data_IF_651964292223
#
_entry.id   IF_651964292223
#
_cell.length_a   1.000
_cell.length_b   1.000
_cell.length_c   1.000
_cell.angle_alpha   90.00
_cell.angle_beta   90.00
_cell.angle_gamma   90.00
#
_symmetry.space_group_name_H-M   'P 1'
#
loop_
_entity.id
_entity.type
_entity.pdbx_description
1 polymer ?
#
# COMPACT_ATOMS: atom_id res chain seq x y z
N UNK A 1 -69.27 -1.38 50.62
CA UNK A 1 -68.76 -1.97 49.40
C UNK A 1 -68.22 -1.25 48.27
N UNK A 2 -67.97 0.49 48.50
CA UNK A 2 -67.68 0.84 47.51
C UNK A 2 -66.13 1.58 48.16
N UNK A 3 -65.73 1.56 49.09
CA UNK A 3 -64.16 1.73 49.59
C UNK A 3 -62.98 0.90 49.40
N UNK A 4 -63.35 -0.85 49.11
CA UNK A 4 -62.84 -1.95 48.93
C UNK A 4 -62.00 -1.66 47.43
N UNK A 5 -62.69 -1.53 46.72
CA UNK A 5 -62.42 -1.40 44.85
C UNK A 5 -61.16 -0.62 44.99
N UNK A 6 -61.29 0.66 45.42
CA UNK A 6 -60.57 1.97 45.24
C UNK A 6 -58.97 1.62 45.77
N UNK A 7 -58.93 0.93 46.92
CA UNK A 7 -57.51 0.35 47.10
C UNK A 7 -56.85 -0.68 46.93
N UNK A 8 -57.71 -1.49 45.77
CA UNK A 8 -57.33 -2.69 45.09
C UNK A 8 -56.93 -1.92 43.91
N UNK A 9 -57.51 -1.19 43.03
CA UNK A 9 -57.52 -0.76 41.94
C UNK A 9 -56.01 0.14 42.06
N UNK A 10 -55.84 0.83 43.11
CA UNK A 10 -54.29 1.51 43.92
C UNK A 10 -53.14 0.91 43.75
N UNK A 11 -53.48 -0.25 44.33
CA UNK A 11 -52.52 -1.53 44.41
C UNK A 11 -52.16 -2.41 42.93
N UNK A 12 -52.81 -2.75 42.34
CA UNK A 12 -52.73 -3.04 41.05
C UNK A 12 -51.81 -1.97 40.36
N UNK A 13 -52.39 -0.47 39.86
CA UNK A 13 -51.61 0.59 39.43
C UNK A 13 -50.72 0.56 39.97
N UNK A 14 -50.01 0.51 41.01
CA UNK A 14 -48.59 0.73 41.53
C UNK A 14 -47.84 -0.95 41.15
N UNK A 15 -48.62 -1.75 41.42
CA UNK A 15 -47.54 -2.85 40.97
C UNK A 15 -47.25 -2.92 39.59
N UNK A 16 -48.49 -2.33 38.60
CA UNK A 16 -48.11 -1.98 36.96
C UNK A 16 -47.20 -0.94 36.88
N UNK A 17 -47.44 -0.18 37.48
CA UNK A 17 -46.20 0.76 37.65
C UNK A 17 -45.03 0.07 37.95
N UNK A 18 -44.76 -0.21 38.70
CA UNK A 18 -43.16 -0.84 39.66
C UNK A 18 -42.93 -2.02 38.19
N UNK A 19 -43.62 -2.56 37.66
CA UNK A 19 -43.31 -4.20 36.70
C UNK A 19 -42.89 -3.17 35.54
N UNK A 20 -43.84 -1.68 34.75
CA UNK A 20 -43.49 -1.31 33.47
C UNK A 20 -42.57 -0.15 33.90
N UNK A 21 -41.89 0.34 34.81
CA UNK A 21 -40.73 1.27 35.27
C UNK A 21 -39.40 0.55 34.94
N UNK A 22 -39.26 -1.05 35.39
CA UNK A 22 -38.23 -1.68 35.20
C UNK A 22 -37.59 -2.06 33.97
N UNK A 23 -38.16 -1.87 32.99
CA UNK A 23 -37.88 -2.68 31.58
C UNK A 23 -37.62 -1.53 30.07
N UNK A 24 -37.25 0.16 31.34
CA UNK A 24 -36.48 1.12 29.94
C UNK A 24 -35.35 1.74 30.48
N UNK A 25 -34.87 1.32 30.75
CA UNK A 25 -33.42 1.37 30.88
C UNK A 25 -32.98 1.11 29.15
N UNK A 26 -32.65 2.65 28.47
CA UNK A 26 -32.77 2.63 27.13
C UNK A 26 -31.56 1.87 27.09
N UNK A 27 -31.58 0.52 26.72
CA UNK A 27 -30.25 -0.03 25.90
C UNK A 27 -29.65 0.62 24.77
N UNK A 28 -28.87 1.83 25.08
CA UNK A 28 -28.23 2.20 24.25
C UNK A 28 -27.87 0.77 23.74
N UNK A 29 -27.46 0.41 22.07
CA UNK A 29 -27.04 -0.44 21.27
C UNK A 29 -25.53 -0.39 21.84
N UNK A 30 -25.29 -1.81 22.58
CA UNK A 30 -23.41 -1.79 23.07
C UNK A 30 -22.89 -2.34 22.06
N UNK A 31 -21.67 -1.44 21.26
CA UNK A 31 -21.11 -1.96 20.08
C UNK A 31 -20.29 -3.36 19.88
N UNK A 32 -21.25 -3.71 19.22
CA UNK A 32 -20.42 -5.32 18.77
C UNK A 32 -19.14 -5.42 18.59
N UNK A 33 -18.46 -5.69 19.38
CA UNK A 33 -16.91 -6.01 18.77
C UNK A 33 -16.21 -6.29 20.16
N UNK A 34 -14.66 -6.09 19.76
CA UNK A 34 -13.65 -6.55 20.67
C UNK A 34 -12.43 -6.02 20.24
N UNK A 35 -11.59 -5.63 21.69
CA UNK A 35 -10.35 -5.15 21.57
C UNK A 35 -9.35 -6.31 21.72
N UNK A 36 -8.19 -6.28 20.56
CA UNK A 36 -7.06 -6.88 20.36
C UNK A 36 -6.10 -5.83 19.59
N UNK A 37 -5.00 -6.71 20.24
CA UNK A 37 -3.78 -6.08 19.31
C UNK A 37 -3.89 -5.78 17.85
N UNK A 38 -3.26 -4.87 17.19
CA UNK A 38 -3.06 -4.84 15.49
C UNK A 38 -2.43 -5.98 15.01
N UNK A 39 -3.14 -6.65 14.10
CA UNK A 39 -2.00 -7.83 13.28
C UNK A 39 -2.15 -7.39 11.46
N UNK A 40 -2.21 -6.48 11.71
CA UNK A 40 -2.29 -5.63 10.08
C UNK A 40 -1.12 -5.08 9.62
N UNK A 41 -0.99 -5.22 8.21
CA UNK A 41 0.07 -4.92 7.55
C UNK A 41 0.60 -2.93 7.36
N UNK A 42 -1.00 -2.72 7.14
CA UNK A 42 -1.09 -1.32 6.45
C UNK A 42 -0.68 -0.37 7.30
N UNK A 43 -1.59 -0.20 8.69
CA UNK A 43 -1.24 0.54 9.13
C UNK A 43 0.08 0.64 10.83
N UNK A 44 0.61 -0.15 10.83
CA UNK A 44 1.90 -0.77 11.29
C UNK A 44 2.68 0.35 11.82
N UNK A 45 3.01 1.14 10.88
CA UNK A 45 3.90 2.14 11.45
C UNK A 45 3.14 3.80 11.75
N UNK A 46 1.99 3.55 12.27
CA UNK A 46 0.96 4.69 12.78
C UNK A 46 0.41 4.03 13.63
N UNK A 47 -0.05 3.17 14.60
CA UNK A 47 -0.50 2.37 15.52
C UNK A 47 0.78 1.58 16.11
N UNK A 48 1.22 2.10 17.65
CA UNK A 48 2.48 2.02 18.38
C UNK A 48 2.26 0.31 18.99
N UNK A 49 3.16 -0.28 19.04
CA UNK A 49 2.59 -2.07 19.18
C UNK A 49 3.49 -1.86 20.95
N UNK A 50 2.75 -2.50 22.00
CA UNK A 50 1.50 -2.80 21.54
C UNK A 50 0.73 -1.91 22.22
N UNK A 51 -0.39 -1.42 20.67
CA UNK A 51 -1.87 -0.93 21.31
C UNK A 51 -2.72 -1.94 20.75
N UNK A 52 -3.85 -1.94 21.47
CA UNK A 52 -5.03 -2.48 21.38
C UNK A 52 -6.01 -1.57 20.93
N UNK A 53 -6.64 -2.32 19.87
CA UNK A 53 -7.30 -1.76 19.03
C UNK A 53 -9.35 -2.49 19.06
N UNK A 54 -9.53 -1.39 19.00
CA UNK A 54 -10.96 -1.74 18.30
C UNK A 54 -11.62 -2.51 17.01
N UNK A 55 -11.82 -4.02 16.71
CA UNK A 55 -12.55 -4.65 15.99
C UNK A 55 -14.15 -4.43 15.90
N UNK A 56 -14.54 -3.33 15.34
CA UNK A 56 -16.38 -3.83 14.68
C UNK A 56 -16.86 -4.96 14.78
N UNK A 57 -17.44 -6.09 15.31
CA UNK A 57 -18.43 -7.00 14.50
C UNK A 57 -19.67 -6.81 14.02
N UNK A 58 -19.64 -6.96 12.78
CA UNK A 58 -21.07 -6.82 12.21
C UNK A 58 -21.48 -7.75 12.10
N UNK A 59 -22.24 -8.24 12.55
CA UNK A 59 -23.28 -9.67 13.03
C UNK A 59 -22.49 -11.09 12.82
N UNK A 60 -22.71 -11.83 13.22
CA UNK A 60 -22.60 -13.30 13.97
C UNK A 60 -22.17 -13.94 12.61
N UNK A 61 -21.91 -13.70 11.26
CA UNK A 61 -21.64 -14.56 10.40
C UNK A 61 -19.93 -13.81 9.53
N UNK A 62 -19.42 -13.08 10.48
CA UNK A 62 -17.51 -12.89 9.53
C UNK A 62 -16.98 -12.25 10.71
N UNK A 63 -16.12 -13.08 11.51
CA UNK A 63 -15.25 -12.88 12.40
C UNK A 63 -13.89 -12.30 11.60
N UNK A 64 -14.10 -11.60 10.39
CA UNK A 64 -13.25 -11.14 9.51
C UNK A 64 -13.35 -9.41 9.44
N UNK A 65 -14.14 -8.82 10.47
CA UNK A 65 -14.02 -7.48 10.21
C UNK A 65 -12.75 -6.36 10.37
N UNK A 66 -11.64 -7.02 11.13
CA UNK A 66 -10.44 -6.37 10.82
C UNK A 66 -10.04 -6.14 9.53
N UNK A 67 -10.16 -7.54 8.76
CA UNK A 67 -9.60 -7.74 7.10
C UNK A 67 -10.52 -7.05 6.15
N UNK A 68 -11.64 -6.58 6.71
CA UNK A 68 -13.04 -5.59 5.51
C UNK A 68 -11.93 -4.01 6.02
N UNK A 69 -11.69 -3.93 7.31
CA UNK A 69 -11.34 -2.43 7.48
C UNK A 69 -9.83 -2.40 6.83
N UNK A 70 -9.03 -3.29 7.16
CA UNK A 70 -7.56 -3.34 6.72
C UNK A 70 -7.13 -3.04 5.25
N UNK A 71 -8.60 -4.08 4.73
CA UNK A 71 -8.68 -3.84 2.56
C UNK A 71 -9.01 -2.46 1.89
N UNK A 72 -10.52 -1.69 2.99
CA UNK A 72 -10.30 -0.46 3.00
C UNK A 72 -9.96 0.70 3.34
N UNK A 73 -8.84 0.43 4.15
CA UNK A 73 -7.59 1.59 4.15
C UNK A 73 -6.80 1.25 3.52
N UNK A 74 -6.14 -0.31 2.83
CA UNK A 74 -5.42 -0.01 1.46
C UNK A 74 -5.99 0.11 0.59
N UNK A 75 -7.04 0.31 0.21
CA UNK A 75 -7.66 0.83 -1.31
C UNK A 75 -7.92 2.18 -0.66
N UNK A 76 -7.65 3.01 0.09
CA UNK A 76 -8.20 4.20 0.35
C UNK A 76 -6.36 4.47 0.23
N UNK A 77 -5.47 4.54 0.35
CA UNK A 77 -4.16 4.58 0.71
C UNK A 77 -3.54 4.85 -0.35
N UNK A 78 -4.14 3.89 -1.64
CA UNK A 78 -3.82 3.94 -3.10
C UNK A 78 -4.53 5.05 -3.61
N UNK A 79 -5.70 5.31 -3.37
CA UNK A 79 -6.03 6.10 -3.82
C UNK A 79 -5.94 7.70 -3.20
N UNK A 80 -5.40 7.90 -2.11
CA UNK A 80 -4.96 9.24 -1.70
C UNK A 80 -2.96 9.11 -2.09
N UNK A 81 -2.63 7.96 -2.30
CA UNK A 81 -1.00 8.69 -3.35
C UNK A 81 -1.78 9.01 -4.80
N UNK A 82 -2.46 8.60 -4.94
CA UNK A 82 -2.68 9.50 -6.36
C UNK A 82 -3.34 10.65 -6.11
N UNK A 83 -3.99 10.76 -5.03
CA UNK A 83 -4.80 12.03 -5.50
C UNK A 83 -4.37 13.22 -4.50
N UNK A 84 -3.41 12.98 -3.09
CA UNK A 84 -3.00 13.65 -2.19
C UNK A 84 -1.57 13.74 -2.30
N UNK A 85 -0.98 15.44 -2.15
CA UNK A 85 0.58 15.80 -2.33
C UNK A 85 0.98 15.56 -0.20
N UNK A 86 2.20 15.72 -0.55
CA UNK A 86 2.50 16.16 0.59
C UNK A 86 2.29 17.45 1.41
N UNK A 87 2.45 17.65 2.37
CA UNK A 87 2.28 17.06 3.56
C UNK A 87 0.85 16.15 4.17
N UNK A 88 -0.03 16.68 3.13
CA UNK A 88 -1.76 15.90 3.63
C UNK A 88 -1.62 14.59 3.42
N UNK A 89 -0.90 14.08 2.50
CA UNK A 89 -0.82 12.75 2.17
C UNK A 89 -0.27 11.76 3.22
N UNK A 90 0.86 11.74 3.91
CA UNK A 90 0.89 11.56 5.33
C UNK A 90 0.23 11.60 6.32
N UNK A 91 -0.10 12.63 6.66
CA UNK A 91 -0.56 13.03 8.04
C UNK A 91 -1.93 12.28 7.83
N UNK A 92 -2.78 12.27 6.35
CA UNK A 92 -4.02 12.05 6.36
C UNK A 92 -4.42 10.29 6.53
N UNK A 93 -3.08 9.33 6.49
CA UNK A 93 -2.75 8.54 6.02
C UNK A 93 -2.76 7.64 7.60
N UNK A 94 -2.14 8.63 8.36
CA UNK A 94 -2.13 8.29 10.02
C UNK A 94 -3.16 8.43 11.12
N UNK A 95 -3.88 9.43 10.42
CA UNK A 95 -5.06 9.89 11.25
C UNK A 95 -6.16 8.58 10.69
N UNK A 96 -6.30 8.14 9.05
CA UNK A 96 -7.21 7.33 8.72
C UNK A 96 -6.59 5.80 9.62
N UNK A 97 -5.68 5.55 10.02
CA UNK A 97 -5.19 4.29 10.48
C UNK A 97 -5.90 4.63 12.46
N UNK A 98 -5.42 5.47 12.37
CA UNK A 98 -6.43 6.14 13.98
C UNK A 98 -7.71 5.96 14.38
N UNK A 99 -8.46 6.26 12.70
CA UNK A 99 -9.75 6.47 12.71
C UNK A 99 -10.23 4.92 12.63
N UNK A 100 -9.59 4.22 11.91
CA UNK A 100 -10.23 2.72 11.27
C UNK A 100 -9.79 1.65 12.42
N UNK A 101 -8.85 2.18 13.29
CA UNK A 101 -8.47 1.13 14.21
C UNK A 101 -8.49 1.85 15.63
N UNK A 102 -9.66 2.39 15.91
CA UNK A 102 -9.27 3.30 17.00
C UNK A 102 -8.56 2.56 18.41
N UNK A 103 -8.01 3.25 19.06
CA UNK A 103 -7.81 2.68 20.81
C UNK A 103 -9.00 2.35 21.38
N UNK A 104 -8.80 1.54 22.52
CA UNK A 104 -10.02 0.74 22.83
C UNK A 104 -9.75 0.70 24.56
N UNK A 105 -10.99 1.10 25.29
CA UNK A 105 -10.51 0.44 26.80
C UNK A 105 -11.14 -0.71 27.24
N UNK A 106 -10.58 -1.07 28.45
CA UNK A 106 -11.13 -2.51 28.79
C UNK A 106 -11.11 -2.40 30.20
N UNK A 107 -12.63 -1.98 30.45
CA UNK A 107 -13.08 -1.86 31.85
C UNK A 107 -13.75 -3.06 32.24
N UNK A 108 -12.97 -4.37 32.93
CA UNK A 108 -13.82 -5.31 33.46
C UNK A 108 -14.26 -6.22 32.49
N UNK A 109 -15.39 -6.90 32.19
CA UNK A 109 -16.17 -6.94 31.24
C UNK A 109 -16.17 -6.16 29.49
N UNK A 110 -16.46 -4.95 30.00
CA UNK A 110 -17.13 -3.65 29.25
C UNK A 110 -15.62 -3.72 28.04
N UNK A 111 -16.42 -3.41 26.81
CA UNK A 111 -14.91 -3.23 25.73
C UNK A 111 -15.56 -1.81 25.05
N UNK A 112 -14.94 -0.67 24.81
CA UNK A 112 -15.46 0.13 24.18
C UNK A 112 -14.20 0.58 23.39
N UNK A 113 -14.51 1.49 21.74
CA UNK A 113 -13.43 2.24 21.06
C UNK A 113 -13.53 3.43 21.68
N UNK A 114 -11.92 4.30 21.44
CA UNK A 114 -12.21 5.34 21.74
C UNK A 114 -12.49 6.09 20.33
N UNK A 115 -13.33 7.21 20.50
CA UNK A 115 -13.40 8.29 19.22
C UNK A 115 -12.00 8.52 19.04
N UNK A 116 -11.81 9.25 18.00
CA UNK A 116 -10.47 10.12 17.24
C UNK A 116 -10.44 11.13 18.40
N UNK A 117 -9.23 11.45 18.52
CA UNK A 117 -9.14 13.01 19.30
C UNK A 117 -9.56 14.06 18.74
N UNK A 118 -9.64 15.48 18.67
CA UNK A 118 -10.42 16.26 18.12
C UNK A 118 -8.84 17.40 17.61
N UNK A 119 -8.33 16.71 18.25
CA UNK A 119 -6.73 17.66 17.65
C UNK A 119 -5.98 17.21 16.58
N UNK A 120 -6.28 15.78 16.51
CA UNK A 120 -5.60 15.27 15.68
C UNK A 120 -5.94 15.66 14.17
N UNK A 121 -7.73 15.40 14.35
CA UNK A 121 -8.53 15.72 13.46
C UNK A 121 -8.35 17.28 12.84
N UNK A 122 -8.15 18.31 13.87
CA UNK A 122 -8.26 19.69 13.25
C UNK A 122 -6.74 19.64 12.96
N UNK A 123 -5.79 19.07 12.94
CA UNK A 123 -4.45 19.02 12.49
C UNK A 123 -4.44 18.53 10.69
N UNK A 124 -5.09 17.86 10.83
CA UNK A 124 -5.08 17.63 9.38
C UNK A 124 -6.23 18.41 8.50
N UNK A 125 -7.41 18.48 9.11
CA UNK A 125 -8.75 19.09 8.17
C UNK A 125 -8.47 20.56 8.17
N UNK A 126 -7.24 21.05 9.18
CA UNK A 126 -6.99 22.86 9.42
C UNK A 126 -5.87 23.06 8.50
N UNK A 127 -4.80 22.02 9.04
CA UNK A 127 -3.52 22.22 8.13
C UNK A 127 -2.92 21.59 7.36
N UNK A 128 -3.21 20.12 7.82
CA UNK A 128 -1.82 19.49 6.02
C UNK A 128 -2.88 18.87 5.33
N UNK A 129 -4.06 19.07 5.32
CA UNK A 129 -5.11 18.78 3.85
C UNK A 129 -6.06 19.90 3.74
N UNK A 130 -5.58 21.26 3.76
CA UNK A 130 -6.80 21.87 3.98
C UNK A 130 -7.36 22.34 2.87
N UNK A 131 -6.77 22.14 1.71
CA UNK A 131 -7.27 22.51 0.47
C UNK A 131 -8.10 21.43 -0.13
N UNK A 132 -7.39 19.97 0.11
CA UNK A 132 -8.10 19.04 -0.31
C UNK A 132 -9.25 18.42 0.56
N UNK A 133 -9.40 18.90 2.01
CA UNK A 133 -10.36 18.36 2.80
C UNK A 133 -11.53 19.13 2.52
N UNK A 134 -11.44 20.31 2.25
CA UNK A 134 -12.64 21.32 1.49
C UNK A 134 -12.78 20.85 0.24
N UNK A 135 -12.19 20.05 -0.83
CA UNK A 135 -12.60 19.76 -1.97
C UNK A 135 -13.76 18.57 -1.84
N UNK A 136 -12.97 17.96 -0.61
CA UNK A 136 -13.84 16.12 0.09
C UNK A 136 -14.92 17.19 0.36
N UNK A 137 -15.24 17.67 1.06
CA UNK A 137 -16.88 18.17 1.72
C UNK A 137 -17.49 18.85 0.52
N UNK A 138 -16.83 19.25 -0.40
CA UNK A 138 -17.71 19.71 -1.45
C UNK A 138 -18.36 18.78 -2.80
N UNK A 139 -17.59 17.59 -2.11
CA UNK A 139 -17.78 16.74 -3.39
C UNK A 139 -16.63 16.61 -4.53
N UNK A 140 -16.18 17.67 -3.98
CA UNK A 140 -15.16 17.89 -5.65
C UNK A 140 -14.07 16.94 -5.75
N UNK A 141 -13.65 16.51 -4.41
CA UNK A 141 -12.32 15.08 -4.48
C UNK A 141 -13.60 14.35 -3.97
N UNK A 142 -13.43 12.59 -4.69
CA UNK A 142 -14.52 11.65 -4.32
C UNK A 142 -13.22 10.44 -3.86
N UNK A 143 -13.35 9.43 -3.26
CA UNK A 143 -12.50 8.16 -2.52
C UNK A 143 -13.93 7.32 -2.73
N UNK A 144 -13.63 6.19 -4.15
CA UNK A 144 -14.59 5.35 -4.27
C UNK A 144 -14.33 4.19 -3.13
N UNK A 145 -12.94 3.85 -2.72
CA UNK A 145 -13.04 2.89 -1.62
C UNK A 145 -13.47 3.20 -0.47
N UNK A 146 -14.02 4.57 -0.06
CA UNK A 146 -13.99 4.71 1.28
C UNK A 146 -15.19 3.84 2.20
N UNK A 147 -16.16 2.92 1.54
CA UNK A 147 -16.86 2.18 1.98
C UNK A 147 -17.74 3.13 3.02
N UNK A 148 -18.09 2.53 4.36
CA UNK A 148 -18.75 3.37 5.54
C UNK A 148 -18.19 4.36 5.89
N UNK A 149 -16.36 4.52 5.77
CA UNK A 149 -15.91 5.89 6.29
C UNK A 149 -16.54 7.30 5.86
N UNK A 150 -17.04 8.22 6.45
CA UNK A 150 -17.44 9.23 6.49
C UNK A 150 -16.17 10.05 6.90
N UNK A 151 -16.03 11.52 6.08
CA UNK A 151 -15.29 12.28 7.47
C UNK A 151 -15.88 12.89 8.85
N UNK A 152 -15.11 12.78 10.08
CA UNK A 152 -15.69 13.03 10.99
C UNK A 152 -15.93 14.75 11.18
N UNK A 153 -16.63 15.03 11.82
CA UNK A 153 -17.23 16.22 12.32
C UNK A 153 -16.25 16.33 13.49
N UNK A 154 -14.77 16.96 13.30
CA UNK A 154 -13.51 17.58 14.02
C UNK A 154 -13.99 18.39 15.38
N UNK A 155 -15.10 19.02 15.56
CA UNK A 155 -15.68 19.85 16.41
C UNK A 155 -16.69 19.61 17.41
N UNK A 156 -17.12 17.53 17.00
CA UNK A 156 -18.14 17.33 17.93
C UNK A 156 -16.89 16.31 18.38
N UNK A 157 -15.78 16.03 18.47
CA UNK A 157 -14.72 15.22 18.76
C UNK A 157 -14.04 15.82 20.51
N UNK A 158 -13.99 14.54 21.43
CA UNK A 158 -13.35 15.25 22.43
C UNK A 158 -11.74 15.78 22.22
N UNK A 159 -11.69 16.38 23.20
CA UNK A 159 -10.00 16.97 23.81
C UNK A 159 -9.31 16.35 24.09
N UNK A 160 -8.30 15.70 24.31
CA UNK A 160 -6.76 14.73 24.84
C UNK A 160 -6.71 16.05 26.07
N UNK A 161 -6.45 17.64 26.40
CA UNK A 161 -6.85 18.52 27.27
C UNK A 161 -7.68 18.13 28.23
N UNK A 162 -8.57 18.13 27.57
CA UNK A 162 -9.94 17.96 28.84
C UNK A 162 -9.82 16.76 29.95
N UNK A 163 -9.39 15.70 29.15
CA UNK A 163 -8.45 14.15 29.74
C UNK A 163 -8.13 14.40 31.25
N UNK A 164 -6.92 15.50 30.87
CA UNK A 164 -5.83 15.72 31.66
C UNK A 164 -6.90 16.76 32.84
N UNK A 165 -7.98 17.72 32.88
CA UNK A 165 -8.03 18.34 33.89
C UNK A 165 -9.10 17.69 34.92
N UNK A 166 -9.80 16.21 34.53
CA UNK A 166 -10.40 15.80 34.61
C UNK A 166 -9.59 14.84 36.08
N UNK A 167 -8.49 14.55 36.14
CA UNK A 167 -7.74 14.13 36.82
C UNK A 167 -6.89 14.64 37.94
N UNK A 168 -7.45 15.87 38.03
CA UNK A 168 -6.83 17.30 39.18
C UNK A 168 -7.97 17.86 39.49
N UNK A 169 -9.43 17.18 39.80
CA UNK A 169 -10.56 16.78 40.19
C UNK A 169 -10.50 16.32 40.96
N UNK A 170 -10.69 15.92 42.31
CA UNK A 170 -10.41 15.33 43.32
C UNK A 170 -11.59 14.14 43.44
N UNK A 171 -11.58 12.98 42.65
CA UNK A 171 -12.23 12.10 42.63
C UNK A 171 -11.42 10.53 43.00
N UNK A 172 -11.72 10.17 44.22
CA UNK A 172 -10.97 9.06 44.02
C UNK A 172 -11.46 7.74 43.62
N UNK A 173 -11.10 7.32 42.84
CA UNK A 173 -11.45 5.87 41.81
C UNK A 173 -10.61 4.93 42.17
N UNK A 174 -10.94 3.63 41.73
CA UNK A 174 -9.93 2.57 42.47
C UNK A 174 -8.87 2.36 41.73
N UNK A 175 -8.43 1.14 41.82
CA UNK A 175 -6.63 0.89 41.66
C UNK A 175 -6.93 0.43 40.78
N UNK A 176 -6.82 0.25 39.60
CA UNK A 176 -6.61 -0.87 38.49
C UNK A 176 -7.10 0.21 36.63
N UNK A 177 -6.12 0.91 36.50
CA UNK A 177 -6.71 1.41 35.06
C UNK A 177 -5.26 2.19 34.39
N UNK A 178 -5.38 1.32 33.25
CA UNK A 178 -4.29 2.24 32.70
C UNK A 178 -5.16 3.82 31.87
N UNK A 179 -4.52 5.01 32.67
CA UNK A 179 -4.58 6.34 32.29
C UNK A 179 -5.82 6.45 31.34
N UNK A 180 -6.96 6.78 31.74
CA UNK A 180 -7.68 8.15 31.65
C UNK A 180 -8.14 8.85 29.95
N UNK A 181 -7.53 8.14 29.08
CA UNK A 181 -7.48 8.26 27.66
C UNK A 181 -9.17 8.49 27.63
N UNK A 182 -9.45 9.64 26.85
CA UNK A 182 -11.17 10.02 26.44
C UNK A 182 -11.63 9.41 24.84
N UNK A 183 -9.94 9.84 24.08
CA UNK A 183 -9.53 10.05 22.81
C UNK A 183 -9.02 9.05 22.43
N UNK A 184 -8.88 8.09 20.93
CA UNK A 184 -7.41 7.47 20.38
C UNK A 184 -6.73 8.72 19.59
N UNK A 185 -5.38 9.10 20.57
CA UNK A 185 -4.77 10.16 19.84
C UNK A 185 -3.64 9.50 18.56
N UNK A 186 -3.58 10.00 17.17
CA UNK A 186 -2.87 9.91 16.12
C UNK A 186 -1.74 10.39 16.01
N UNK A 187 -1.29 11.20 17.22
CA UNK A 187 0.15 12.16 17.73
C UNK A 187 0.72 13.01 16.68
N UNK A 188 -0.02 13.85 15.92
CA UNK A 188 0.29 14.48 14.71
C UNK A 188 0.54 16.08 15.13
N UNK A 189 -0.31 16.07 16.76
CA UNK A 189 -0.33 17.24 17.34
C UNK A 189 0.95 17.33 18.76
N UNK A 190 1.85 16.47 18.74
CA UNK A 190 2.18 15.98 20.16
C UNK A 190 3.87 16.54 19.98
N UNK A 191 4.40 16.97 20.78
CA UNK A 191 5.47 17.46 21.09
C UNK A 191 6.66 16.20 21.14
N UNK A 192 7.67 15.87 20.34
CA UNK A 192 8.87 15.17 20.51
C UNK A 192 9.61 15.61 21.23
N UNK A 193 10.06 15.16 22.37
CA UNK A 193 10.81 16.07 23.67
C UNK A 193 12.58 16.20 23.05
N UNK A 194 12.64 15.07 22.78
CA UNK A 194 14.32 14.83 22.64
C UNK A 194 14.65 15.36 21.25
N UNK A 195 13.57 16.06 20.42
CA UNK A 195 13.88 17.04 18.91
C UNK A 195 13.81 18.38 19.33
N UNK A 196 13.36 18.78 20.26
CA UNK A 196 13.35 19.71 20.58
C UNK A 196 14.34 21.02 20.58
N UNK A 197 14.48 21.57 19.91
CA UNK A 197 15.88 22.77 19.72
C UNK A 197 15.22 24.28 19.83
N UNK A 198 16.51 24.80 20.99
CA UNK A 198 16.26 26.42 21.04
C UNK A 198 17.20 27.50 19.95
N UNK A 199 17.91 27.20 20.02
CA UNK A 199 19.70 27.69 19.69
C UNK A 199 19.40 27.44 17.96
N UNK A 200 19.09 26.85 17.69
CA UNK A 200 19.40 26.03 16.18
C UNK A 200 17.89 25.24 15.69
N UNK A 201 17.95 25.11 14.22
CA UNK A 201 17.17 24.07 13.46
C UNK A 201 17.50 22.53 12.97
N UNK A 202 16.18 21.32 13.90
CA UNK A 202 16.55 20.28 13.14
C UNK A 202 15.61 19.78 11.79
N UNK A 203 15.81 19.59 11.36
CA UNK A 203 15.20 19.31 10.06
C UNK A 203 14.61 20.48 9.57
N UNK A 204 12.90 20.24 9.23
CA UNK A 204 12.30 21.64 8.89
C UNK A 204 12.18 22.65 10.16
N UNK A 205 12.39 22.16 11.20
CA UNK A 205 12.12 23.52 12.58
C UNK A 205 10.85 23.47 13.06
N UNK A 206 10.25 21.97 12.94
CA UNK A 206 9.05 21.93 13.72
C UNK A 206 9.16 21.77 15.14
N UNK A 207 9.76 21.20 15.89
CA UNK A 207 10.13 21.35 17.45
C UNK A 207 10.84 22.40 17.76
N UNK A 208 11.45 23.62 16.75
CA UNK A 208 12.25 24.55 17.32
C UNK A 208 11.33 25.27 18.03
N UNK A 209 11.56 25.37 19.22
CA UNK A 209 11.10 26.22 20.79
C UNK A 209 12.00 27.41 21.20
N UNK A 210 12.84 28.39 20.31
CA UNK A 210 13.49 29.30 20.34
C UNK A 210 12.94 30.72 20.52
N UNK A 211 13.91 31.91 20.54
CA UNK A 211 12.90 32.66 20.84
C UNK A 211 13.56 34.16 19.70
N UNK A 212 13.58 33.58 18.73
CA UNK A 212 14.17 34.13 17.47
C UNK A 212 12.64 34.77 17.07
N UNK A 213 12.47 35.98 16.76
CA UNK A 213 11.43 36.98 16.68
C UNK A 213 11.47 38.10 15.33
N UNK A 214 12.26 37.79 14.49
CA UNK A 214 12.43 38.36 13.34
C UNK A 214 12.88 37.53 11.96
N UNK A 215 12.35 38.33 11.34
CA UNK A 215 12.52 37.16 9.88
C UNK A 215 13.86 37.62 9.69
N UNK A 216 14.25 36.79 8.02
CA UNK A 216 15.77 36.65 7.47
C UNK A 216 15.78 38.27 6.75
N UNK A 217 14.92 38.89 6.69
CA UNK A 217 14.76 40.08 5.80
C UNK A 217 15.08 41.48 7.33
N UNK A 218 14.70 40.88 8.53
CA UNK A 218 14.82 42.03 9.57
C UNK A 218 13.71 42.51 9.86
N UNK A 219 12.44 41.87 9.39
CA UNK A 219 11.25 41.99 10.12
C UNK A 219 10.67 41.58 11.14
N UNK A 220 10.31 42.60 12.14
CA UNK A 220 9.59 42.10 13.09
C UNK A 220 8.26 41.34 13.35
N UNK A 221 8.22 40.29 13.78
CA UNK A 221 7.31 39.30 13.84
C UNK A 221 5.81 39.70 14.55
N UNK A 222 4.65 39.52 13.89
CA UNK A 222 3.57 39.49 14.86
C UNK A 222 3.33 38.45 15.78
N UNK A 223 2.46 38.45 16.36
CA UNK A 223 2.37 38.15 18.06
C UNK A 223 1.64 36.44 17.37
N UNK A 224 1.37 35.26 17.55
CA UNK A 224 0.32 34.11 16.89
C UNK A 224 -0.76 34.52 17.65
N UNK A 225 -1.12 35.35 18.49
CA UNK A 225 -2.55 35.10 19.32
C UNK A 225 -3.22 36.82 18.95
N UNK A 226 -2.37 37.81 18.33
CA UNK A 226 -2.82 38.85 17.79
C UNK A 226 -3.77 38.61 15.91
N UNK A 227 -4.15 39.63 15.71
CA UNK A 227 -5.28 39.46 14.74
C UNK A 227 -4.57 40.44 13.71
N UNK A 228 -3.80 41.57 13.76
CA UNK A 228 -3.18 42.12 12.86
C UNK A 228 -1.61 42.87 13.06
N UNK A 229 -1.14 42.83 11.91
CA UNK A 229 -1.75 43.67 11.28
C UNK A 229 -2.50 42.40 10.51
N UNK A 230 -2.16 40.89 10.43
CA UNK A 230 -2.45 40.24 9.34
C UNK A 230 -3.51 39.39 10.25
N UNK A 231 -4.56 39.15 9.89
CA UNK A 231 -6.14 38.11 10.48
C UNK A 231 -5.09 36.85 9.75
N UNK A 232 -5.45 35.60 10.91
CA UNK A 232 -4.78 34.50 10.53
C UNK A 232 -5.87 33.08 11.79
N UNK A 233 -6.29 31.94 10.88
CA UNK A 233 -6.15 30.69 11.66
C UNK A 233 -5.44 29.77 11.77
N UNK A 234 -4.54 30.25 10.98
CA UNK A 234 -2.79 28.78 10.74
C UNK A 234 -1.86 29.27 11.10
N UNK A 235 -1.14 28.56 11.86
CA UNK A 235 -1.39 27.05 12.38
C UNK A 235 -3.13 26.84 13.22
N UNK A 236 -3.79 26.32 13.15
CA UNK A 236 -4.48 26.10 14.31
C UNK A 236 -4.37 25.45 15.49
N UNK A 237 -5.30 26.37 16.55
CA UNK A 237 -4.92 26.72 18.37
C UNK A 237 -4.99 25.18 18.47
N UNK A 238 -4.32 23.85 18.35
CA UNK A 238 -4.34 22.33 18.53
C UNK A 238 -2.55 21.99 18.56
N UNK A 239 -1.68 22.85 17.77
CA UNK A 239 -0.63 22.41 18.14
C UNK A 239 0.30 23.60 19.41
N UNK A 240 1.26 22.58 20.21
CA UNK A 240 1.57 22.94 21.62
C UNK A 240 2.79 24.27 20.80
N UNK A 241 2.99 24.17 19.89
CA UNK A 241 4.66 25.14 19.21
C UNK A 241 4.32 26.08 18.98
N UNK A 242 2.52 26.90 19.08
CA UNK A 242 2.32 28.06 19.06
C UNK A 242 2.01 28.53 20.02
N UNK A 243 1.40 27.51 21.23
CA UNK A 243 0.88 28.26 22.53
C UNK A 243 2.12 28.51 23.26
N UNK A 244 2.02 29.76 23.66
CA UNK A 244 2.78 30.84 24.29
C UNK A 244 4.03 31.24 23.89
N UNK A 245 4.01 31.11 22.53
CA UNK A 245 4.99 31.52 21.25
C UNK A 245 5.64 33.05 21.25
N UNK A 246 4.38 33.65 21.81
CA UNK A 246 4.71 35.28 22.36
C UNK A 246 4.57 35.52 20.10
N UNK A 247 5.78 35.97 19.59
CA UNK A 247 6.01 36.25 18.47
C UNK A 247 7.53 35.68 17.39
N UNK A 248 7.56 34.81 18.75
CA UNK A 248 8.92 33.86 17.92
C UNK A 248 8.16 32.46 16.92
N UNK A 249 9.28 32.54 15.82
CA UNK A 249 9.56 31.82 14.77
C UNK A 249 9.07 30.20 15.27
N UNK A 250 8.37 29.80 14.50
CA UNK A 250 7.72 28.34 14.45
C UNK A 250 6.84 28.02 13.08
N UNK A 251 7.17 26.73 12.92
CA UNK A 251 6.84 25.74 12.11
C UNK A 251 6.12 24.46 12.73
N UNK A 252 4.56 24.75 13.09
CA UNK A 252 3.85 24.73 13.68
C UNK A 252 3.44 22.93 12.95
N UNK A 253 3.54 21.63 13.13
CA UNK A 253 3.04 20.80 12.54
C UNK A 253 4.67 20.69 11.19
N UNK A 254 5.37 21.11 11.38
CA UNK A 254 6.32 21.36 10.17
C UNK A 254 6.12 20.97 8.75
N UNK A 255 4.97 22.09 8.59
CA UNK A 255 4.56 22.08 7.28
C UNK A 255 5.20 22.88 6.05
N UNK A 256 5.99 24.16 6.41
CA UNK A 256 6.44 24.98 6.02
C UNK A 256 8.46 23.85 6.00
N UNK A 257 9.26 24.79 4.92
CA UNK A 257 10.65 24.30 5.22
C UNK A 257 11.32 24.60 6.16
N UNK A 258 10.97 25.77 6.56
CA UNK A 258 11.58 26.42 7.74
C UNK A 258 10.89 27.20 8.83
N UNK A 259 11.11 27.19 10.05
CA UNK A 259 10.20 28.27 11.39
C UNK A 259 10.10 29.60 10.44
N UNK A 260 8.78 30.19 10.92
CA UNK A 260 8.65 31.26 9.98
C UNK A 260 7.26 32.38 11.09
N UNK A 261 7.22 33.11 10.95
CA UNK A 261 6.63 34.35 11.30
C UNK A 261 5.11 34.83 10.54
N UNK A 262 4.21 35.38 11.17
CA UNK A 262 3.69 36.66 10.68
C UNK A 262 4.03 37.59 10.78
N UNK A 263 4.30 38.84 9.84
CA UNK A 263 5.58 40.33 9.60
C UNK A 263 4.37 41.39 10.41
N UNK A 264 4.97 42.14 11.46
CA UNK A 264 4.57 43.57 11.75
C UNK A 264 4.36 44.19 10.42
N UNK A 265 4.95 43.76 8.93
CA UNK A 265 4.83 44.79 8.22
C UNK A 265 3.41 44.35 7.34
N UNK A 266 2.30 45.09 6.69
CA UNK A 266 1.10 45.00 6.21
C UNK A 266 0.97 44.58 5.16
N UNK A 267 2.00 44.53 4.03
CA UNK A 267 2.83 44.33 2.61
C UNK A 267 3.03 42.84 2.75
N UNK A 268 4.10 42.59 3.67
CA UNK A 268 4.46 41.02 3.78
C UNK A 268 3.69 40.45 4.87
N UNK A 269 2.98 39.77 4.49
CA UNK A 269 2.05 38.53 5.50
C UNK A 269 3.08 37.63 6.29
N UNK A 270 3.81 37.24 5.95
CA UNK A 270 4.63 36.10 6.95
C UNK A 270 5.86 35.99 5.75
N UNK A 271 6.90 35.44 6.48
CA UNK A 271 8.15 35.43 6.18
C UNK A 271 8.65 34.41 7.23
N UNK A 272 9.61 33.78 6.34
CA UNK A 272 11.01 32.63 6.99
C UNK A 272 11.89 33.51 8.11
N UNK A 273 12.03 32.97 8.89
CA UNK A 273 13.25 33.43 10.14
C UNK A 273 14.57 32.38 9.49
N UNK A 274 15.89 33.42 10.10
CA UNK A 274 17.11 32.99 9.46
C UNK A 274 17.72 32.59 10.59
N UNK A 275 17.34 31.11 11.14
CA UNK A 275 17.66 29.99 12.31
C UNK A 275 19.22 28.97 11.70
N UNK A 276 20.19 29.28 12.34
CA UNK A 276 20.95 28.31 12.02
C UNK A 276 20.63 26.73 11.96
N UNK A 277 20.97 25.89 11.36
CA UNK A 277 20.83 24.71 10.90
C UNK A 277 21.73 23.80 12.72
N UNK A 278 21.66 23.00 13.25
CA UNK A 278 21.74 22.44 14.24
C UNK A 278 23.42 21.11 14.01
N UNK A 279 24.03 21.78 14.53
CA UNK A 279 25.48 20.66 14.21
C UNK A 279 25.04 19.37 14.37
N UNK A 280 24.98 18.28 13.30
CA UNK A 280 25.23 17.26 13.22
C UNK A 280 26.04 16.56 14.12
N UNK A 281 26.17 16.13 15.40
CA UNK A 281 26.43 15.51 16.05
C UNK A 281 26.09 14.41 15.66
N UNK A 282 26.40 13.43 14.91
CA UNK A 282 26.54 11.95 14.70
C UNK A 282 25.31 11.20 15.31
N UNK A 283 23.99 10.85 14.66
CA UNK A 283 23.63 9.66 14.60
C UNK A 283 23.16 9.39 13.03
N UNK A 284 23.66 8.43 12.21
CA UNK A 284 23.63 7.85 10.87
C UNK A 284 22.50 7.25 11.41
N UNK A 285 21.21 8.35 10.81
CA UNK A 285 19.61 7.51 9.92
C UNK A 285 18.64 8.88 10.15
N UNK A 286 19.47 9.69 8.71
CA UNK A 286 18.87 10.25 7.85
C UNK A 286 18.70 10.36 6.15
N UNK A 287 18.41 9.89 5.55
CA UNK A 287 18.20 9.96 4.48
C UNK A 287 17.87 11.46 3.81
N UNK A 288 19.50 12.41 4.22
CA UNK A 288 19.60 13.73 3.24
C UNK A 288 17.75 14.58 2.60
N UNK A 289 18.17 15.63 3.51
CA UNK A 289 17.19 17.03 3.04
C UNK A 289 18.31 16.93 2.14
N UNK A 290 17.05 17.09 0.39
CA UNK A 290 17.39 17.76 -0.99
C UNK A 290 18.60 17.91 -1.60
N UNK A 291 18.92 16.81 -1.95
CA UNK A 291 19.59 16.83 -3.00
C UNK A 291 19.30 15.48 -4.69
N UNK A 292 17.94 15.46 -4.36
CA UNK A 292 17.69 14.29 -5.92
C UNK A 292 16.84 15.36 -6.62
N UNK A 293 17.90 15.80 -7.41
CA UNK A 293 18.19 15.87 -8.70
C UNK A 293 16.83 15.16 -9.73
N UNK A 294 16.02 15.83 -10.71
CA UNK A 294 15.01 15.04 -11.35
C UNK A 294 15.65 14.39 -12.50
N UNK A 295 16.19 12.82 -11.79
CA UNK A 295 16.36 11.69 -12.95
C UNK A 295 14.90 10.87 -13.01
N UNK A 296 14.51 11.43 -14.34
CA UNK A 296 13.25 10.79 -14.45
C UNK A 296 13.66 9.52 -14.83
N UNK A 297 12.73 7.97 -13.94
CA UNK A 297 13.57 6.59 -14.03
C UNK A 297 14.03 6.60 -15.78
N UNK A 298 15.20 6.05 -15.73
CA UNK A 298 15.82 6.19 -16.85
C UNK A 298 15.30 4.49 -17.57
N UNK A 299 14.11 4.15 -16.95
CA UNK A 299 13.75 2.76 -17.36
C UNK A 299 13.03 2.87 -18.51
N UNK A 300 12.38 4.31 -18.48
CA UNK A 300 11.17 4.73 -19.94
C UNK A 300 12.34 5.79 -21.03
N UNK A 301 13.50 5.85 -20.57
CA UNK A 301 13.68 6.46 -21.99
C UNK A 301 13.04 6.34 -23.16
N UNK A 302 13.13 6.98 -24.49
CA UNK A 302 13.27 6.66 -25.47
C UNK A 302 14.33 6.03 -26.17
N UNK A 303 15.72 6.06 -25.58
CA UNK A 303 16.58 6.07 -25.92
C UNK A 303 16.36 4.20 -25.37
N UNK A 304 16.24 4.00 -23.72
CA UNK A 304 16.06 2.54 -23.52
C UNK A 304 15.26 1.90 -23.92
N UNK A 305 14.45 2.58 -24.57
CA UNK A 305 13.06 1.23 -25.25
C UNK A 305 13.75 0.85 -26.67
N UNK A 306 14.60 2.21 -27.39
CA UNK A 306 15.27 1.72 -29.04
C UNK A 306 16.34 0.75 -28.51
N UNK A 307 16.82 0.67 -27.56
CA UNK A 307 18.14 -0.39 -27.38
C UNK A 307 17.61 -1.56 -27.20
N UNK A 308 16.59 -1.84 -26.43
CA UNK A 308 16.17 -2.93 -26.06
C UNK A 308 15.43 -3.60 -27.08
N UNK A 309 14.68 -2.59 -28.35
CA UNK A 309 14.41 -3.39 -29.59
C UNK A 309 15.29 -3.56 -30.62
N UNK A 310 16.52 -2.83 -30.40
CA UNK A 310 17.37 -3.13 -31.44
C UNK A 310 18.35 -4.56 -30.90
N UNK A 311 18.54 -4.73 -29.39
CA UNK A 311 19.04 -5.98 -28.60
C UNK A 311 18.12 -7.21 -28.75
N UNK A 312 16.54 -6.81 -29.22
CA UNK A 312 15.69 -8.02 -29.66
C UNK A 312 15.59 -8.06 -30.68
N UNK A 313 16.19 -7.40 -31.57
CA UNK A 313 16.22 -7.92 -33.13
C UNK A 313 17.01 -8.10 -33.82
N UNK A 314 18.37 -8.06 -32.65
CA UNK A 314 19.72 -8.22 -32.88
C UNK A 314 19.68 -9.69 -32.60
N UNK A 315 19.24 -10.68 -31.27
CA UNK A 315 18.80 -11.68 -30.93
C UNK A 315 18.05 -12.66 -31.90
N UNK A 316 17.27 -11.87 -32.62
CA UNK A 316 16.03 -12.61 -33.72
C UNK A 316 16.95 -12.74 -34.73
N UNK A 317 17.54 -12.08 -35.34
CA UNK A 317 18.82 -12.31 -36.21
C UNK A 317 19.17 -13.22 -36.37
N UNK A 318 20.06 -13.34 -34.85
CA UNK A 318 21.26 -14.44 -34.86
C UNK A 318 20.64 -15.49 -34.74
N UNK A 319 19.67 -16.20 -33.92
CA UNK A 319 18.63 -17.11 -33.90
C UNK A 319 18.68 -17.58 -35.37
N UNK A 320 17.68 -16.69 -35.80
CA UNK A 320 17.81 -17.08 -36.92
C UNK A 320 19.07 -17.24 -38.32
N UNK A 321 20.14 -16.65 -37.75
CA UNK A 321 21.20 -17.20 -38.85
C UNK A 321 22.01 -18.65 -38.38
N UNK A 322 21.58 -18.70 -36.90
CA UNK A 322 21.64 -20.30 -36.55
C UNK A 322 21.03 -21.29 -37.09
N UNK A 323 19.37 -21.20 -36.98
CA UNK A 323 18.91 -22.02 -38.02
C UNK A 323 19.39 -21.90 -39.19
N UNK A 324 19.78 -21.24 -39.97
CA UNK A 324 20.02 -21.47 -41.42
C UNK A 324 21.36 -22.16 -41.32
N UNK A 325 22.71 -21.86 -39.99
CA UNK A 325 23.74 -22.57 -40.21
C UNK A 325 23.35 -24.08 -40.14
N UNK A 326 22.87 -24.01 -39.39
CA UNK A 326 21.92 -25.58 -38.78
C UNK A 326 21.35 -26.20 -39.55
N UNK A 327 20.51 -25.25 -40.64
CA UNK A 327 20.02 -26.37 -41.56
C UNK A 327 20.88 -26.51 -42.85
N UNK A 328 21.42 -25.59 -43.23
CA UNK A 328 23.00 -25.56 -43.97
C UNK A 328 24.15 -26.79 -43.33
N UNK A 329 24.54 -26.80 -42.49
CA UNK A 329 24.98 -27.70 -42.18
C UNK A 329 24.30 -29.51 -41.98
N UNK A 330 22.90 -28.92 -41.49
CA UNK A 330 22.02 -30.56 -41.87
C UNK A 330 22.10 -30.74 -42.91
N UNK A 331 21.85 -29.83 -44.17
CA UNK A 331 21.48 -30.08 -45.61
C UNK A 331 23.45 -30.31 -46.10
N UNK A 332 24.45 -29.54 -45.49
CA UNK A 332 25.96 -30.34 -45.59
C UNK A 332 26.22 -31.45 -45.05
N UNK A 333 25.80 -31.84 -44.04
CA UNK A 333 26.06 -33.41 -43.81
C UNK A 333 25.36 -34.24 -44.18
N UNK A 334 23.78 -34.18 -44.51
CA UNK A 334 22.91 -34.79 -45.44
C UNK A 334 24.01 -35.04 -46.83
N UNK A 335 24.47 -33.74 -47.52
CA UNK A 335 25.39 -34.00 -48.77
C UNK A 335 26.62 -34.20 -48.48
N UNK A 336 27.53 -34.36 -47.43
CA UNK A 336 28.45 -35.09 -46.89
C UNK A 336 28.17 -36.82 -46.44
N UNK A 337 27.05 -37.18 -46.21
CA UNK A 337 26.78 -38.10 -45.99
C UNK A 337 26.69 -39.00 -47.68
N UNK A 338 26.44 -38.06 -48.35
CA UNK A 338 26.12 -38.70 -50.11
C UNK A 338 27.54 -38.45 -50.59
N UNK A 339 28.94 -38.99 -50.21
CA UNK A 339 30.35 -39.26 -51.08
C UNK A 339 29.56 -40.38 -51.88
N UNK A 340 29.48 -39.85 -53.69
CA UNK A 340 29.32 -41.13 -54.28
C UNK A 340 31.16 -42.00 -54.13
N UNK A 341 30.58 -43.56 -54.07
CA UNK A 341 32.16 -44.01 -54.02
C UNK A 341 32.63 -43.96 -55.50
N UNK A 342 33.87 -43.04 -55.26
CA UNK A 342 35.02 -43.39 -56.04
C UNK A 342 35.78 -45.00 -56.19
N UNK A 343 35.89 -45.34 -57.15
CA UNK A 343 36.45 -46.83 -57.90
C UNK A 343 37.57 -47.10 -57.26
N UNK A 344 37.30 -48.09 -56.42
CA UNK A 344 38.54 -49.04 -55.56
C UNK A 344 37.88 -50.29 -55.84
N UNK A 345 38.12 -50.86 -56.75
CA UNK A 345 38.06 -52.42 -55.98
C UNK A 345 37.60 -53.27 -55.38
N UNK A 346 36.09 -53.95 -55.28
CA UNK A 346 35.90 -54.62 -54.50
C UNK A 346 35.06 -55.95 -55.99
N UNK A 347 35.99 -56.39 -56.60
CA UNK A 347 35.94 -57.46 -57.23
C UNK A 347 35.79 -58.81 -56.31
N UNK A 348 34.35 -59.15 -55.66
CA UNK A 348 33.57 -59.99 -55.10
C UNK A 348 33.01 -59.58 -54.03
N UNK A 349 31.83 -58.78 -54.99
CA UNK A 349 30.43 -59.57 -53.84
C UNK A 349 29.66 -60.46 -53.88
N UNK A 350 29.98 -61.56 -53.30
CA UNK A 350 29.69 -62.61 -52.93
C UNK A 350 28.22 -62.82 -52.92
N UNK A 351 27.78 -63.59 -54.01
CA UNK A 351 26.19 -63.24 -54.25
C UNK A 351 25.48 -64.25 -53.32
N UNK A 352 26.26 -65.32 -52.97
CA UNK A 352 25.92 -66.49 -51.88
C UNK A 352 25.64 -66.36 -50.17
N UNK A 353 26.34 -65.26 -50.59
CA UNK A 353 26.23 -64.58 -48.80
C UNK A 353 25.17 -62.99 -48.83
N UNK A 354 23.86 -63.31 -49.45
CA UNK A 354 23.23 -62.40 -49.29
C UNK A 354 22.37 -62.25 -48.00
N UNK A 355 21.52 -62.19 -47.50
CA UNK A 355 20.73 -62.90 -45.67
C UNK A 355 19.45 -63.02 -46.83
N UNK A 356 18.59 -64.45 -46.51
CA UNK A 356 17.35 -64.46 -46.37
C UNK A 356 16.50 -63.00 -46.54
N UNK A 357 15.56 -62.67 -47.04
CA UNK A 357 15.00 -61.84 -46.64
C UNK A 357 13.52 -62.44 -46.30
N UNK A 358 13.82 -62.36 -44.99
CA UNK A 358 12.06 -63.24 -44.22
C UNK A 358 11.05 -62.25 -44.21
N UNK A 359 11.17 -60.98 -44.67
CA UNK A 359 9.78 -59.68 -44.93
C UNK A 359 8.99 -60.39 -46.11
N UNK A 360 10.20 -61.18 -46.76
CA UNK A 360 8.75 -61.24 -48.94
C UNK A 360 7.48 -62.40 -47.85
N UNK A 361 6.34 -61.98 -48.49
CA UNK A 361 5.22 -61.98 -48.66
C UNK A 361 4.66 -62.22 -46.92
N UNK A 362 5.16 -61.28 -46.39
CA UNK A 362 4.32 -60.84 -44.52
C UNK A 362 3.96 -59.51 -45.06
N UNK A 363 3.42 -59.20 -46.05
CA UNK A 363 2.35 -58.28 -46.08
C UNK A 363 0.77 -58.57 -46.24
N UNK A 364 -0.04 -58.48 -45.34
CA UNK A 364 -1.20 -59.48 -45.20
C UNK A 364 -2.16 -58.92 -46.81
N UNK A 365 -1.42 -58.06 -47.50
CA UNK A 365 -2.36 -58.08 -48.48
C UNK A 365 -2.52 -59.17 -49.55
N UNK A 366 -3.59 -59.65 -49.66
CA UNK A 366 -4.12 -60.66 -50.84
C UNK A 366 -3.40 -59.90 -52.90
N UNK A 367 -2.66 -60.66 -52.93
CA UNK A 367 -2.44 -60.04 -54.02
C UNK A 367 -3.14 -60.78 -55.37
N UNK A 368 -3.27 -59.93 -56.55
CA UNK A 368 -4.60 -60.90 -57.07
C UNK A 368 -3.90 -62.36 -57.84
N UNK A 369 -4.67 -63.30 -58.18
CA UNK A 369 -4.17 -64.61 -58.24
C UNK A 369 -3.79 -64.41 -59.41
N UNK A 370 -3.87 -63.67 -60.38
CA UNK A 370 -3.02 -63.96 -61.97
C UNK A 370 -1.55 -62.84 -62.01
N UNK A 371 -1.33 -62.37 -60.96
CA UNK A 371 -0.10 -61.95 -60.94
C UNK A 371 0.58 -62.46 -59.86
N UNK A 372 0.33 -63.68 -59.04
CA UNK A 372 1.11 -64.21 -58.19
C UNK A 372 2.14 -65.19 -59.11
N UNK A 373 1.20 -65.73 -60.24
CA UNK A 373 2.52 -66.46 -61.38
C UNK A 373 3.47 -65.55 -61.93
N UNK A 374 3.57 -64.32 -61.44
CA UNK A 374 4.39 -63.65 -62.14
C UNK A 374 5.47 -62.96 -60.76
N UNK A 375 5.40 -63.68 -60.01
CA UNK A 375 6.79 -63.04 -59.19
C UNK A 375 7.76 -64.17 -59.47
N UNK A 376 8.55 -64.02 -59.27
CA UNK A 376 9.91 -64.61 -59.12
C UNK A 376 10.86 -64.53 -57.53
N UNK A 377 11.35 -65.29 -56.68
CA UNK A 377 11.78 -65.04 -55.64
C UNK A 377 12.86 -64.40 -56.20
N UNK A 378 13.33 -63.63 -54.93
CA UNK A 378 14.30 -62.76 -55.41
C UNK A 378 15.85 -63.16 -55.08
N UNK A 379 15.44 -64.50 -54.47
CA UNK A 379 16.55 -65.34 -54.52
C UNK A 379 16.74 -66.42 -56.15
N UNK A 380 15.90 -66.66 -56.65
CA UNK A 380 16.07 -67.32 -57.93
C UNK A 380 16.84 -66.12 -58.97
N UNK A 381 16.67 -65.24 -58.78
CA UNK A 381 17.28 -63.65 -59.69
C UNK A 381 18.61 -63.43 -60.04
N UNK A 382 19.21 -64.06 -60.59
CA UNK A 382 20.49 -63.63 -60.87
C UNK A 382 20.97 -62.50 -61.81
N UNK A 383 21.54 -61.65 -60.70
CA UNK A 383 21.60 -60.44 -61.32
C UNK A 383 23.53 -60.30 -62.10
N UNK A 384 23.39 -60.04 -63.25
CA UNK A 384 24.32 -60.49 -64.37
C UNK A 384 25.48 -59.01 -64.38
N UNK A 385 24.77 -57.73 -64.52
CA UNK A 385 25.16 -56.58 -64.08
C UNK A 385 24.45 -55.14 -63.80
N UNK A 386 25.02 -54.46 -62.60
CA UNK A 386 24.87 -53.14 -61.74
C UNK A 386 25.10 -52.17 -63.10
N UNK A 387 23.89 -51.68 -63.76
CA UNK A 387 23.50 -50.94 -64.47
C UNK A 387 23.72 -49.47 -63.99
N UNK A 388 23.41 -48.92 -62.55
CA UNK A 388 23.50 -47.67 -61.42
C UNK A 388 21.87 -47.59 -60.83
N UNK A 389 21.82 -46.43 -60.76
CA UNK A 389 20.28 -46.46 -59.51
C UNK A 389 20.03 -44.85 -60.22
N UNK A 390 18.92 -44.94 -60.18
CA UNK A 390 17.50 -43.98 -60.83
C UNK A 390 16.91 -43.85 -59.66
N UNK A 391 16.19 -42.79 -59.85
CA UNK A 391 15.16 -42.19 -58.59
C UNK A 391 14.03 -42.83 -58.14
N UNK A 392 14.05 -44.15 -58.80
CA UNK A 392 12.87 -45.05 -57.30
C UNK A 392 13.93 -46.30 -57.61
N UNK A 393 15.32 -46.45 -57.72
CA UNK A 393 15.61 -47.45 -56.78
C UNK A 393 16.88 -47.87 -58.00
N UNK A 394 18.04 -49.11 -57.41
CA UNK A 394 18.56 -48.83 -58.60
C UNK A 394 18.24 -50.10 -59.53
N UNK A 395 18.90 -50.48 -61.37
CA UNK A 395 18.34 -51.22 -62.11
C UNK A 395 19.83 -52.28 -62.14
N UNK A 396 19.42 -53.16 -62.41
CA UNK A 396 20.22 -54.57 -62.57
C UNK A 396 20.04 -55.08 -63.93
N UNK A 397 20.95 -55.46 -64.71
CA UNK A 397 20.57 -56.21 -65.38
C UNK A 397 20.74 -57.60 -65.49
#
# INVERSE_FOLDING_TARGET
MRLHTTKLLCLFLIFVIDHVILDTVSTVPQPSGFCAPYHGNVCRKYLAHPDWVWYNVTDNENPGSGWLSEKIVQNLWEEMDLKLKEPCRSNAKQLLCTFAFPKCTVQGVHQAPLPLCREDCLAVSKLFCYNDWALVEDNKLTFESRGPFRLPNCEALPSLANAKLVEKSNVSSPPYQPEGSVCSPANLTTIIEDEITKDCVKGRGRFYLGFVNVTKDGLSCQKWDVQEPHEHDRPPNVFPEVQNAENYCRNAGGEEHAPWCYTMDPIVRWQHCDIPLCDNTTDSSIPDLDLWDLKMDELFSPTFITVLAIVAFITLALTLLLLIACSRLIKRRLQNGYTPPANQDLNNIDLDKLPDNMAYHRTGAQLNPKLEKLEFPRNDIIYIRDLGQGAFGRVFQ
#
